data_IF_534713716479
#
_entry.id   IF_534713716479
#
_cell.length_a   1.000
_cell.length_b   1.000
_cell.length_c   1.000
_cell.angle_alpha   90.00
_cell.angle_beta   90.00
_cell.angle_gamma   90.00
#
_symmetry.space_group_name_H-M   'P 1'
#
loop_
_entity.id
_entity.type
_entity.pdbx_description
1 polymer ?
#
# COMPACT_ATOMS: atom_id res chain seq x y z
N UNK A 1 -16.43 42.47 -30.17
CA UNK A 1 -16.86 41.33 -29.93
C UNK A 1 -15.25 40.36 -30.42
N UNK A 2 -14.72 40.58 -29.66
CA UNK A 2 -13.68 39.54 -29.51
C UNK A 2 -13.10 39.41 -28.18
N UNK A 3 -13.12 38.19 -26.95
CA UNK A 3 -12.99 37.52 -25.64
C UNK A 3 -11.66 36.87 -25.73
N UNK A 4 -10.73 37.51 -25.22
CA UNK A 4 -9.67 36.64 -24.81
C UNK A 4 -8.97 35.89 -24.10
N UNK A 5 -9.40 34.36 -24.62
CA UNK A 5 -9.10 33.06 -23.97
C UNK A 5 -7.85 33.20 -22.59
N UNK A 6 -8.54 33.75 -21.74
CA UNK A 6 -7.39 33.32 -21.14
C UNK A 6 -7.03 32.44 -19.97
N UNK A 7 -5.95 31.26 -20.69
CA UNK A 7 -5.78 30.26 -20.49
C UNK A 7 -5.10 30.25 -18.91
N UNK A 8 -5.90 30.13 -18.05
CA UNK A 8 -5.31 29.63 -16.53
C UNK A 8 -4.70 28.36 -16.78
N UNK A 9 -3.52 28.18 -16.10
CA UNK A 9 -2.84 26.76 -16.07
C UNK A 9 -3.58 26.28 -14.49
N UNK A 10 -4.25 25.17 -14.31
CA UNK A 10 -4.86 24.72 -13.59
C UNK A 10 -3.57 24.11 -12.50
N UNK A 11 -2.82 24.47 -11.62
CA UNK A 11 -2.17 24.38 -10.65
C UNK A 11 -3.20 22.81 -9.52
N UNK A 12 -3.25 21.98 -10.09
CA UNK A 12 -3.41 20.51 -8.86
C UNK A 12 -2.47 21.08 -7.57
N UNK A 13 -2.68 22.15 -6.71
CA UNK A 13 -2.93 21.92 -5.43
C UNK A 13 -3.18 21.02 -4.39
N UNK A 14 -2.58 19.56 -4.69
CA UNK A 14 -2.68 18.62 -3.49
C UNK A 14 -2.82 19.15 -2.31
N UNK A 15 -3.53 19.44 -1.45
CA UNK A 15 -3.76 20.05 -0.34
C UNK A 15 -3.28 18.68 -0.17
N UNK A 16 -1.73 18.75 1.06
CA UNK A 16 -1.89 17.41 2.09
C UNK A 16 -2.35 18.05 3.09
N UNK A 17 -3.69 17.61 3.27
CA UNK A 17 -4.26 17.77 5.12
C UNK A 17 -3.26 16.43 5.48
N UNK A 18 -2.13 16.97 6.28
CA UNK A 18 -1.98 16.13 7.01
C UNK A 18 -2.50 16.03 8.01
N UNK A 19 -2.75 14.26 8.83
CA UNK A 19 -3.71 14.33 9.80
C UNK A 19 -2.45 14.88 10.91
N UNK A 20 -2.78 15.46 11.88
CA UNK A 20 -2.20 16.34 13.01
C UNK A 20 -2.35 15.54 14.08
N UNK A 21 -3.00 14.40 14.27
CA UNK A 21 -3.16 13.60 15.35
C UNK A 21 -2.18 12.48 15.46
N UNK A 22 -0.83 13.08 15.40
CA UNK A 22 0.19 12.09 16.12
C UNK A 22 0.09 12.23 17.10
N UNK A 23 -0.03 10.51 17.58
CA UNK A 23 -0.01 10.48 18.77
C UNK A 23 1.55 10.54 19.33
N UNK A 24 2.10 11.83 20.26
CA UNK A 24 3.09 11.70 20.44
C UNK A 24 3.91 10.47 21.55
N UNK A 25 4.39 9.79 21.10
CA UNK A 25 5.71 8.91 21.80
C UNK A 25 5.50 9.59 23.38
N UNK A 26 5.42 8.92 24.28
CA UNK A 26 5.83 10.22 25.81
C UNK A 26 7.21 9.10 26.01
N UNK A 27 8.21 9.48 26.18
CA UNK A 27 9.19 8.52 27.23
C UNK A 27 8.36 8.71 28.82
N UNK A 28 8.49 7.54 29.25
CA UNK A 28 7.94 7.53 31.01
C UNK A 28 9.24 7.82 31.54
N UNK A 29 9.57 8.06 33.02
CA UNK A 29 10.34 8.24 33.91
C UNK A 29 11.30 6.61 34.04
N UNK A 30 12.29 6.42 34.50
CA UNK A 30 13.53 5.91 34.61
C UNK A 30 13.01 4.82 35.67
N UNK A 31 12.65 3.61 35.20
CA UNK A 31 12.35 2.17 36.62
C UNK A 31 14.18 1.92 37.35
N UNK A 32 13.54 2.23 38.33
CA UNK A 32 14.93 2.08 39.21
C UNK A 32 15.06 0.45 40.12
N UNK A 33 13.46 -0.01 39.87
CA UNK A 33 13.11 -1.44 40.81
C UNK A 33 12.46 -2.10 40.42
N UNK A 34 12.80 -3.17 40.39
CA UNK A 34 11.59 -4.21 39.87
C UNK A 34 10.16 -3.95 40.52
N UNK A 35 9.96 -3.88 41.52
CA UNK A 35 8.49 -3.25 42.07
C UNK A 35 8.12 -2.49 40.94
N UNK A 36 8.83 -1.51 40.35
CA UNK A 36 8.12 -0.79 39.74
C UNK A 36 7.77 -0.96 38.36
N UNK A 37 8.40 -1.98 37.74
CA UNK A 37 8.33 -2.88 36.50
C UNK A 37 7.30 -3.50 37.14
N UNK A 38 7.20 -4.15 37.84
CA UNK A 38 5.49 -4.92 38.56
C UNK A 38 4.35 -4.02 38.53
N UNK A 39 4.24 -2.88 39.22
CA UNK A 39 3.61 -1.92 38.97
C UNK A 39 2.88 -1.81 37.53
N UNK A 40 4.05 -1.71 36.74
CA UNK A 40 3.72 -0.54 35.11
C UNK A 40 3.45 -1.77 34.29
N UNK A 41 3.32 -3.25 34.17
CA UNK A 41 2.94 -4.22 33.56
C UNK A 41 1.65 -4.77 34.57
N UNK A 42 1.66 -4.21 35.55
CA UNK A 42 -0.16 -4.66 36.75
C UNK A 42 -0.69 -3.71 36.13
N UNK A 43 -0.38 -2.84 35.43
CA UNK A 43 -1.11 -1.36 34.96
C UNK A 43 -2.29 -1.62 34.20
N UNK A 44 -3.46 -1.54 34.63
CA UNK A 44 -4.88 -1.64 33.94
C UNK A 44 -5.09 -0.91 32.72
N UNK A 45 -3.89 -1.01 31.69
CA UNK A 45 -3.79 -0.33 29.89
C UNK A 45 -4.74 -2.06 29.38
N UNK A 46 -5.35 -1.06 28.39
CA UNK A 46 -6.38 -1.69 27.26
C UNK A 46 -4.66 -3.01 26.67
N UNK A 47 -5.16 -3.71 26.34
CA UNK A 47 -4.77 -5.16 25.22
C UNK A 47 -5.10 -4.56 23.79
N UNK A 48 -3.81 -4.38 23.16
CA UNK A 48 -3.84 -4.07 21.52
C UNK A 48 -5.32 -5.62 21.23
N UNK A 49 -5.22 -6.31 21.65
CA UNK A 49 -6.40 -7.88 21.32
C UNK A 49 -7.93 -6.97 22.03
N UNK A 50 -8.37 -5.80 23.12
CA UNK A 50 -9.11 -5.80 23.51
C UNK A 50 -9.43 -4.19 22.18
N UNK A 51 -8.36 -3.73 22.14
CA UNK A 51 -8.64 -2.40 20.87
C UNK A 51 -9.41 -3.05 19.79
N UNK A 52 -8.68 -3.71 19.09
CA UNK A 52 -9.04 -4.04 17.94
C UNK A 52 -10.28 -5.27 18.46
N UNK A 53 -11.21 -5.09 18.28
CA UNK A 53 -12.34 -5.92 18.54
C UNK A 53 -13.31 -5.83 17.49
N UNK A 54 -13.21 -7.17 16.33
CA UNK A 54 -14.04 -7.43 15.30
C UNK A 54 -15.87 -8.29 15.90
N UNK A 55 -16.44 -7.33 15.62
CA UNK A 55 -17.84 -7.60 15.82
C UNK A 55 -18.11 -8.27 14.31
N UNK A 56 -18.82 -9.84 15.00
CA UNK A 56 -19.72 -10.01 13.45
C UNK A 56 -20.67 -9.33 13.31
N UNK A 57 -20.73 -8.53 14.07
CA UNK A 57 -22.29 -7.36 13.09
C UNK A 57 -22.06 -6.79 12.11
N UNK A 58 -20.54 -5.90 11.95
CA UNK A 58 -19.87 -5.43 11.28
C UNK A 58 -18.75 -6.07 9.90
N UNK A 59 -19.12 -7.65 10.47
CA UNK A 59 -18.50 -8.45 9.36
C UNK A 59 -19.84 -9.07 8.34
N UNK A 60 -20.82 -8.83 9.08
CA UNK A 60 -21.99 -9.38 8.09
C UNK A 60 -22.84 -7.97 7.57
N UNK A 61 -22.23 -6.87 7.67
CA UNK A 61 -22.69 -5.58 7.34
C UNK A 61 -22.36 -5.15 5.95
N UNK A 62 -20.78 -5.30 5.68
CA UNK A 62 -20.08 -5.32 4.95
C UNK A 62 -20.04 -6.04 3.69
N UNK A 63 -21.01 -5.56 2.29
CA UNK A 63 -21.62 -6.68 1.15
C UNK A 63 -20.58 -6.78 0.38
N UNK A 64 -20.34 -7.89 0.00
CA UNK A 64 -18.84 -8.50 -0.99
C UNK A 64 -19.85 -9.87 -2.30
N UNK A 65 -20.08 -9.20 -3.45
CA UNK A 65 -20.30 -9.85 -4.23
C UNK A 65 -19.67 -11.02 -4.55
N UNK A 66 -19.47 -12.20 -5.24
CA UNK A 66 -18.98 -13.37 -5.95
C UNK A 66 -17.80 -12.63 -6.96
N UNK A 67 -19.00 -12.04 -7.21
CA UNK A 67 -18.15 -11.02 -8.70
C UNK A 67 -17.19 -10.79 -8.69
N UNK A 68 -16.93 -10.27 -7.29
CA UNK A 68 -16.17 -9.21 -6.97
C UNK A 68 -14.68 -9.68 -6.85
N UNK A 69 -14.93 -11.02 -6.33
CA UNK A 69 -13.70 -12.06 -5.59
C UNK A 69 -13.15 -12.39 -7.41
N UNK A 70 -13.98 -12.92 -8.29
CA UNK A 70 -13.56 -13.40 -9.66
C UNK A 70 -13.01 -12.74 -10.26
N UNK A 71 -13.47 -10.55 -10.23
CA UNK A 71 -12.86 -10.30 -10.98
C UNK A 71 -11.07 -9.59 -10.42
N UNK A 72 -11.19 -9.88 -8.92
CA UNK A 72 -9.91 -9.91 -8.19
C UNK A 72 -8.86 -10.66 -8.18
N UNK A 73 -9.40 -12.40 -8.54
CA UNK A 73 -8.70 -13.12 -8.58
C UNK A 73 -7.79 -13.15 -9.69
N UNK A 74 -8.70 -12.73 -11.08
CA UNK A 74 -7.97 -12.64 -12.20
C UNK A 74 -7.39 -11.16 -12.42
N UNK A 75 -7.23 -10.22 -11.90
CA UNK A 75 -6.70 -9.12 -11.34
C UNK A 75 -5.12 -9.45 -10.84
N UNK A 76 -5.72 -10.41 -9.91
CA UNK A 76 -3.87 -11.21 -9.29
C UNK A 76 -3.68 -11.77 -10.05
N UNK A 77 -3.92 -12.35 -11.22
CA UNK A 77 -3.43 -13.34 -12.05
C UNK A 77 -3.43 -14.75 -11.50
N UNK A 78 -4.43 -14.93 -10.59
CA UNK A 78 -4.83 -16.07 -10.17
C UNK A 78 -5.61 -16.62 -10.72
N UNK A 79 -6.10 -18.16 -10.73
CA UNK A 79 -7.19 -19.18 -11.78
C UNK A 79 -8.37 -18.76 -10.85
N UNK A 80 -9.13 -18.20 -11.28
CA UNK A 80 -10.72 -18.20 -11.03
C UNK A 80 -11.44 -18.84 -10.81
N UNK A 81 -11.15 -20.71 -11.15
CA UNK A 81 -11.80 -21.69 -11.07
C UNK A 81 -11.65 -22.37 -9.41
N UNK A 82 -12.55 -21.65 -8.52
CA UNK A 82 -12.84 -21.57 -7.03
C UNK A 82 -14.44 -22.79 -7.23
N UNK A 83 -14.28 -23.48 -6.07
CA UNK A 83 -15.85 -23.90 -5.41
C UNK A 83 -16.67 -22.91 -4.84
N UNK A 84 -17.99 -22.49 -4.71
CA UNK A 84 -18.24 -21.81 -4.07
C UNK A 84 -18.27 -21.70 -2.55
N UNK A 85 -18.04 -22.99 -1.84
CA UNK A 85 -16.70 -22.82 -0.56
C UNK A 85 -15.86 -21.92 -0.13
N UNK A 86 -14.84 -22.07 -0.97
CA UNK A 86 -13.71 -21.22 -1.54
C UNK A 86 -14.09 -19.65 -1.92
N UNK A 87 -14.92 -19.60 -2.32
CA UNK A 87 -15.33 -18.05 -2.52
C UNK A 87 -15.88 -17.50 -1.18
N UNK A 88 -16.47 -18.53 -0.57
CA UNK A 88 -17.47 -17.69 0.59
C UNK A 88 -15.93 -17.48 1.78
N UNK A 89 -15.01 -18.39 1.67
CA UNK A 89 -13.96 -18.28 2.31
C UNK A 89 -13.33 -16.85 2.59
N UNK A 90 -12.92 -16.56 1.42
CA UNK A 90 -12.30 -15.68 0.68
C UNK A 90 -12.88 -14.65 0.92
N UNK A 91 -14.61 -14.32 0.49
CA UNK A 91 -15.60 -13.31 1.06
C UNK A 91 -15.07 -12.74 2.39
N UNK A 92 -14.98 -13.67 3.29
CA UNK A 92 -14.86 -13.44 5.03
C UNK A 92 -13.63 -12.92 5.22
N UNK A 93 -13.10 -13.95 4.60
CA UNK A 93 -11.41 -13.31 4.68
C UNK A 93 -11.16 -11.81 4.40
N UNK A 94 -11.41 -11.52 3.04
CA UNK A 94 -11.75 -10.12 2.76
C UNK A 94 -12.17 -8.96 3.37
N UNK A 95 -13.34 -9.83 3.55
CA UNK A 95 -14.43 -9.12 4.83
C UNK A 95 -13.51 -8.46 5.92
N UNK A 96 -12.64 -9.09 6.75
CA UNK A 96 -12.13 -9.16 8.14
C UNK A 96 -11.10 -8.14 8.09
N UNK A 97 -10.32 -8.58 6.90
CA UNK A 97 -8.70 -7.32 6.46
C UNK A 97 -9.56 -5.76 6.05
N UNK A 98 -10.77 -5.73 5.34
CA UNK A 98 -11.69 -4.06 5.36
C UNK A 98 -11.73 -4.15 6.67
N UNK A 99 -11.92 -4.22 7.29
CA UNK A 99 -12.20 -4.07 8.71
C UNK A 99 -11.71 -3.33 9.70
N UNK A 100 -10.04 -4.55 9.49
CA UNK A 100 -9.12 -4.45 9.98
C UNK A 100 -8.51 -3.25 9.73
N UNK A 101 -8.14 -2.99 8.65
CA UNK A 101 -7.83 -1.53 7.38
C UNK A 101 -8.53 -0.65 7.53
N UNK A 102 -10.36 -0.94 8.58
CA UNK A 102 -10.76 0.02 8.67
C UNK A 102 -10.57 0.98 9.78
N UNK A 103 -9.52 0.56 11.24
CA UNK A 103 -9.21 0.27 12.16
C UNK A 103 -8.11 1.93 11.78
N UNK A 104 -7.40 1.18 10.93
CA UNK A 104 -6.26 2.56 10.69
C UNK A 104 -6.88 3.65 10.28
N UNK A 105 -8.12 4.04 10.12
CA UNK A 105 -8.98 5.31 9.56
C UNK A 105 -9.37 5.86 10.72
N UNK A 106 -9.60 5.25 11.88
CA UNK A 106 -10.35 5.57 12.89
C UNK A 106 -10.34 6.63 13.98
N UNK A 107 -9.17 7.45 13.48
CA UNK A 107 -8.81 8.53 13.63
C UNK A 107 -9.36 9.81 13.74
N UNK A 108 -10.45 9.76 12.17
CA UNK A 108 -11.49 10.57 11.61
C UNK A 108 -12.71 9.80 12.17
N UNK A 109 -13.58 10.25 12.87
CA UNK A 109 -14.58 9.75 13.78
C UNK A 109 -16.01 10.83 13.72
N UNK A 110 -15.53 11.45 13.22
CA UNK A 110 -16.23 12.18 12.00
C UNK A 110 -16.24 11.85 10.35
N UNK A 111 -15.77 10.81 10.18
CA UNK A 111 -15.51 10.31 8.49
C UNK A 111 -16.62 9.01 8.61
N UNK A 112 -17.35 8.26 9.74
CA UNK A 112 -17.62 7.26 9.68
C UNK A 112 -19.40 6.72 9.52
N UNK A 113 -19.62 8.37 9.24
CA UNK A 113 -21.22 8.20 9.11
C UNK A 113 -21.36 8.76 7.46
N UNK A 114 -19.94 9.09 6.70
CA UNK A 114 -20.75 9.22 5.36
C UNK A 114 -20.89 7.87 4.58
N UNK A 115 -21.76 7.75 4.16
CA UNK A 115 -22.13 6.42 3.03
C UNK A 115 -21.13 6.92 1.38
N UNK A 116 -19.81 6.76 1.94
CA UNK A 116 -18.61 6.45 0.88
C UNK A 116 -19.44 5.92 -0.51
N UNK A 117 -19.83 6.63 -1.19
CA UNK A 117 -20.09 5.40 -2.85
C UNK A 117 -18.90 5.51 -3.62
N UNK A 118 -17.33 5.85 -3.19
CA UNK A 118 -16.42 5.59 -4.04
C UNK A 118 -14.61 5.08 -3.24
N UNK A 119 -14.52 4.08 -4.15
CA UNK A 119 -13.52 3.50 -3.38
C UNK A 119 -11.80 3.93 -3.83
N UNK A 120 -11.89 5.26 -3.83
CA UNK A 120 -10.70 5.67 -4.35
C UNK A 120 -10.58 6.56 -3.07
N UNK A 121 -10.88 6.96 -2.38
CA UNK A 121 -10.65 7.69 -1.05
C UNK A 121 -10.20 6.51 0.16
N UNK A 122 -9.99 4.99 -0.02
CA UNK A 122 -9.49 4.39 0.85
C UNK A 122 -8.05 3.65 0.77
N UNK A 123 -7.46 4.08 0.48
CA UNK A 123 -6.05 3.89 -0.34
C UNK A 123 -4.98 4.89 0.18
N UNK A 124 -5.20 5.13 1.49
CA UNK A 124 -4.06 6.19 1.98
C UNK A 124 -2.86 5.27 2.14
N UNK A 125 -1.87 5.45 1.32
CA UNK A 125 -0.79 5.56 0.88
C UNK A 125 -0.06 5.89 2.68
N UNK A 126 0.44 4.92 3.26
CA UNK A 126 1.30 5.15 4.36
C UNK A 126 2.26 5.91 3.91
N UNK A 127 2.43 7.25 4.32
CA UNK A 127 3.28 7.85 3.58
C UNK A 127 4.73 7.11 4.91
N UNK A 128 5.66 6.40 4.34
CA UNK A 128 6.85 5.96 5.22
C UNK A 128 7.43 7.23 5.56
N UNK A 129 8.98 7.30 6.18
CA UNK A 129 9.37 8.31 6.61
C UNK A 129 10.25 8.67 5.94
N UNK A 130 9.50 9.18 4.16
CA UNK A 130 10.23 9.64 3.00
C UNK A 130 10.66 10.94 3.41
N UNK A 131 11.76 11.04 3.88
CA UNK A 131 12.71 12.29 3.62
C UNK A 131 12.96 12.59 2.38
N UNK A 132 11.90 13.94 1.72
CA UNK A 132 11.75 14.37 0.31
C UNK A 132 13.03 13.88 0.19
N UNK A 133 13.88 13.09 -1.23
CA UNK A 133 14.86 13.05 -1.69
C UNK A 133 15.73 14.47 -2.13
N UNK A 134 16.85 14.55 -2.12
CA UNK A 134 16.91 15.97 -2.42
C UNK A 134 16.77 16.22 -3.46
N UNK A 135 16.45 17.08 -3.85
CA UNK A 135 16.30 17.27 -5.12
C UNK A 135 17.34 17.59 -6.12
N UNK A 136 16.98 16.96 -7.33
CA UNK A 136 17.95 17.04 -8.33
C UNK A 136 17.95 18.16 -8.96
N UNK A 137 19.40 18.47 -9.07
CA UNK A 137 19.76 19.61 -9.46
C UNK A 137 20.29 19.38 -10.71
N UNK A 138 19.73 20.33 -11.97
CA UNK A 138 20.36 20.64 -13.21
C UNK A 138 21.98 20.40 -13.48
N UNK A 139 22.87 20.79 -12.72
CA UNK A 139 24.46 20.31 -12.22
C UNK A 139 24.34 18.49 -12.44
N UNK A 140 23.83 18.28 -11.53
CA UNK A 140 23.40 16.63 -10.83
C UNK A 140 23.50 16.05 -12.16
N UNK A 141 21.97 16.56 -12.83
CA UNK A 141 21.63 15.32 -13.57
C UNK A 141 22.47 15.71 -14.86
N UNK A 142 22.87 16.79 -15.29
CA UNK A 142 23.82 16.88 -16.51
C UNK A 142 25.15 16.16 -16.36
N UNK A 143 25.96 15.77 -14.69
CA UNK A 143 26.87 15.02 -14.60
C UNK A 143 26.44 13.65 -14.62
N UNK A 144 25.15 13.32 -14.10
CA UNK A 144 25.07 11.99 -14.27
C UNK A 144 25.11 11.36 -15.25
N UNK A 145 24.43 11.95 -16.40
CA UNK A 145 24.32 11.47 -17.40
C UNK A 145 25.75 11.80 -18.94
N UNK A 146 26.61 12.47 -18.47
CA UNK A 146 27.91 12.49 -18.45
C UNK A 146 28.89 10.60 -18.13
N UNK A 147 28.21 10.91 -16.97
CA UNK A 147 28.89 9.64 -16.08
C UNK A 147 28.24 8.24 -16.15
N UNK A 148 27.25 8.07 -16.81
CA UNK A 148 26.43 7.09 -17.06
C UNK A 148 26.89 5.49 -18.24
N UNK A 149 28.09 6.02 -18.98
CA UNK A 149 28.91 5.12 -19.59
C UNK A 149 29.85 4.65 -18.32
N UNK A 150 30.53 5.30 -17.42
CA UNK A 150 31.49 4.50 -16.31
C UNK A 150 30.55 3.98 -15.19
N UNK A 151 29.46 4.04 -15.16
CA UNK A 151 28.82 3.99 -14.35
C UNK A 151 27.66 2.56 -14.46
N UNK A 152 28.03 2.03 -16.06
CA UNK A 152 27.95 0.79 -16.36
C UNK A 152 27.91 -0.31 -15.58
N UNK A 153 26.88 -1.08 -14.61
CA UNK A 153 27.72 -2.17 -13.70
C UNK A 153 27.15 -3.25 -14.50
N UNK A 154 28.88 -4.40 -14.14
CA UNK A 154 28.59 -5.68 -14.69
C UNK A 154 27.26 -6.75 -13.83
N UNK A 155 27.54 -6.20 -12.19
CA UNK A 155 26.68 -7.11 -11.58
C UNK A 155 25.41 -6.72 -11.70
N UNK A 156 24.56 -6.16 -12.49
CA UNK A 156 23.81 -5.68 -12.32
C UNK A 156 22.75 -6.37 -13.95
N UNK A 157 23.73 -6.44 -14.69
CA UNK A 157 23.79 -7.29 -16.07
C UNK A 157 23.34 -6.66 -17.31
N UNK A 158 23.96 -4.52 -16.98
CA UNK A 158 24.21 -4.19 -17.51
C UNK A 158 25.25 -3.78 -18.79
N UNK A 159 26.24 -4.75 -18.84
CA UNK A 159 27.01 -5.13 -20.43
C UNK A 159 26.48 -5.98 -21.09
N UNK A 160 26.95 -6.18 -22.44
CA UNK A 160 26.41 -6.62 -23.33
C UNK A 160 26.78 -7.86 -23.01
N UNK A 161 26.49 -9.55 -22.44
CA UNK A 161 26.83 -10.26 -22.40
C UNK A 161 27.13 -10.72 -20.60
N UNK A 162 26.91 -9.96 -20.13
CA UNK A 162 27.15 -10.35 -18.43
C UNK A 162 25.98 -10.98 -18.04
N UNK A 163 24.86 -10.43 -18.77
CA UNK A 163 23.39 -11.37 -18.44
C UNK A 163 23.20 -12.72 -19.36
N UNK A 164 23.55 -14.17 -19.17
CA UNK A 164 23.02 -15.00 -20.14
C UNK A 164 21.63 -15.23 -19.66
N UNK A 165 20.66 -14.70 -20.61
CA UNK A 165 19.34 -14.75 -20.79
C UNK A 165 18.75 -16.07 -21.08
N UNK A 166 19.83 -17.11 -21.53
CA UNK A 166 19.41 -18.79 -21.84
C UNK A 166 19.62 -19.23 -20.83
N UNK A 167 20.02 -18.61 -20.19
CA UNK A 167 20.17 -19.53 -18.56
C UNK A 167 18.79 -19.36 -17.44
N UNK A 168 17.97 -18.03 -18.15
CA UNK A 168 16.91 -17.56 -17.15
C UNK A 168 15.43 -17.93 -17.63
N UNK A 169 15.38 -17.82 -19.40
CA UNK A 169 14.17 -18.78 -20.55
C UNK A 169 14.27 -19.51 -20.79
N UNK A 170 15.15 -20.71 -20.46
CA UNK A 170 14.90 -22.32 -20.26
C UNK A 170 15.16 -22.74 -21.95
N UNK A 171 14.35 -22.93 -22.29
CA UNK A 171 14.11 -23.08 -24.20
C UNK A 171 14.48 -22.26 -24.92
N UNK A 172 13.72 -20.77 -24.59
CA UNK A 172 14.24 -20.56 -25.52
C UNK A 172 15.09 -19.39 -25.58
N UNK A 173 16.19 -19.42 -25.46
CA UNK A 173 17.71 -18.30 -25.63
C UNK A 173 17.22 -16.97 -25.82
N UNK A 174 16.32 -16.65 -26.73
CA UNK A 174 16.49 -14.85 -26.69
C UNK A 174 15.43 -14.64 -26.92
N UNK A 175 14.25 -14.97 -26.79
CA UNK A 175 12.65 -14.57 -26.62
C UNK A 175 11.78 -14.94 -25.67
N UNK A 176 11.41 -14.50 -24.77
CA UNK A 176 10.47 -14.92 -23.94
C UNK A 176 8.61 -15.29 -24.72
N UNK A 177 8.52 -16.26 -24.50
CA UNK A 177 7.30 -17.03 -24.84
C UNK A 177 6.22 -17.01 -24.12
N UNK A 178 5.35 -16.51 -24.18
CA UNK A 178 3.94 -16.61 -23.83
C UNK A 178 2.89 -17.86 -24.30
N UNK A 179 2.58 -18.85 -23.88
CA UNK A 179 1.73 -19.89 -24.04
C UNK A 179 0.11 -18.80 -24.21
N UNK A 180 -0.15 -19.38 -25.55
CA UNK A 180 -1.60 -18.64 -25.84
C UNK A 180 -2.76 -19.21 -24.89
N UNK A 181 -3.83 -19.44 -24.09
CA UNK A 181 -4.12 -19.52 -23.38
C UNK A 181 -5.74 -19.44 -24.03
N UNK A 182 -5.35 -20.75 -25.34
CA UNK A 182 -6.60 -20.49 -26.27
C UNK A 182 -6.91 -22.23 -25.85
N UNK A 183 -8.03 -22.00 -24.57
CA UNK A 183 -8.98 -23.19 -24.24
C UNK A 183 -9.94 -22.46 -22.98
#
# INVERSE_FOLDING_TARGET
MSRMLNQIPRLITRSFRTSSVGYKATLGPILENKSQIQDLVNKSEWNIVDIIKFSEDEVRNIKIDSRVITKMLRASGLKDSLSEDQKKSLIRGLKLQMIFIKYLYEGDEAEFHKIEESNDDVFRLILSDHKAPKPITLKSLLSSIENLENEVDAEKGEIKSSLDISKLNGNNPTYFTVRSNKE
#
